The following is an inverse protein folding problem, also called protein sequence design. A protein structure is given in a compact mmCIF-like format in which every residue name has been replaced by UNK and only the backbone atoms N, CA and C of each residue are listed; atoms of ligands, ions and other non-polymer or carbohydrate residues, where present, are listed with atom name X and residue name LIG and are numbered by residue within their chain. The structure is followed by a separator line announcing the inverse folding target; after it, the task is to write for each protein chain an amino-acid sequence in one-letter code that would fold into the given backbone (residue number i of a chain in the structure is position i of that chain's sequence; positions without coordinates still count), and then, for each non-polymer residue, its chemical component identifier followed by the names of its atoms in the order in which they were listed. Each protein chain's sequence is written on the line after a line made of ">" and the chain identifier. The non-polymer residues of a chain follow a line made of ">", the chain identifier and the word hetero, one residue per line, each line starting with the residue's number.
data_IF_951270054983
#
_entry.id   IF_951270054983
#
_cell.length_a   1.000
_cell.length_b   1.000
_cell.length_c   1.000
_cell.angle_alpha   90.00
_cell.angle_beta   90.00
_cell.angle_gamma   90.00
#
_symmetry.space_group_name_H-M   'P 1'
#
loop_
_entity.id
_entity.type
_entity.pdbx_description
1 polymer ?
#
# COMPACT_ATOMS: atom_id res chain seq x y z
N UNK A 1 -3.56 -16.25 -20.85
CA UNK A 1 -2.84 -15.97 -19.97
C UNK A 1 -3.77 -14.79 -19.44
N UNK A 2 -3.46 -14.47 -17.95
CA UNK A 2 -3.82 -13.00 -17.54
C UNK A 2 -2.73 -12.18 -18.00
N UNK A 3 -3.70 -10.75 -18.03
CA UNK A 3 -2.72 -9.57 -18.40
C UNK A 3 -3.93 -8.39 -17.78
N UNK A 4 -2.91 -7.59 -17.42
CA UNK A 4 -3.26 -5.90 -16.87
C UNK A 4 -4.07 -5.33 -18.14
N UNK A 5 -4.83 -4.38 -18.31
CA UNK A 5 -5.23 -3.84 -18.58
C UNK A 5 -4.25 -2.64 -19.30
N UNK A 6 -4.22 -2.45 -20.66
CA UNK A 6 -2.96 -1.32 -21.09
C UNK A 6 -2.95 -0.24 -20.41
N UNK A 7 -1.78 0.33 -20.20
CA UNK A 7 -1.95 1.50 -19.67
C UNK A 7 -2.26 2.66 -20.30
N UNK A 8 -3.01 3.77 -20.44
CA UNK A 8 -2.99 4.64 -21.15
C UNK A 8 -2.74 6.07 -19.92
N UNK A 9 -1.73 6.89 -20.85
CA UNK A 9 -1.68 7.77 -20.47
C UNK A 9 -2.75 9.05 -20.54
N UNK A 10 -3.66 9.08 -19.68
CA UNK A 10 -4.17 10.52 -18.62
C UNK A 10 -3.65 11.58 -18.49
N UNK A 11 -3.26 12.46 -19.10
CA UNK A 11 -2.71 13.44 -19.02
C UNK A 11 -3.23 14.37 -18.10
N UNK A 12 -3.77 13.88 -17.01
CA UNK A 12 -4.34 14.90 -15.88
C UNK A 12 -3.62 14.67 -14.68
N UNK A 13 -2.02 15.60 -14.52
CA UNK A 13 -1.54 15.79 -13.35
C UNK A 13 -2.47 15.79 -11.68
N UNK A 14 -2.46 15.32 -11.10
CA UNK A 14 -3.04 15.42 -9.97
C UNK A 14 -2.53 16.60 -8.97
N UNK A 15 -4.01 17.22 -9.13
CA UNK A 15 -3.71 18.63 -8.12
C UNK A 15 -2.60 18.43 -7.17
N UNK A 16 -1.57 19.68 -7.27
CA UNK A 16 -0.63 19.57 -5.94
C UNK A 16 -1.68 19.57 -4.50
N UNK A 17 -1.12 18.91 -3.82
CA UNK A 17 -2.36 18.70 -2.45
C UNK A 17 -1.69 20.21 -1.65
N UNK A 18 -2.77 20.52 -0.84
CA UNK A 18 -2.79 21.39 0.29
C UNK A 18 -1.24 21.09 1.12
N UNK A 19 -0.53 21.80 1.65
CA UNK A 19 0.34 21.78 3.07
C UNK A 19 -0.98 21.45 3.40
N UNK A 20 -0.25 20.34 4.79
CA UNK A 20 -0.68 20.28 5.59
C UNK A 20 -0.57 20.89 7.02
N UNK A 21 -1.59 21.37 7.38
CA UNK A 21 -1.76 22.30 8.99
C UNK A 21 -0.38 21.66 9.64
N UNK A 22 0.06 22.58 10.72
CA UNK A 22 1.10 22.13 11.21
C UNK A 22 -0.05 21.66 12.72
N UNK A 23 0.23 20.43 13.59
CA UNK A 23 -0.18 20.33 14.63
C UNK A 23 0.43 20.67 15.98
N UNK A 24 0.09 20.30 16.89
CA UNK A 24 0.60 20.26 18.57
C UNK A 24 0.00 18.56 18.86
N UNK A 25 0.87 17.48 18.64
CA UNK A 25 0.39 16.23 19.22
C UNK A 25 1.00 15.65 20.21
N UNK A 26 2.30 16.05 20.10
CA UNK A 26 2.69 15.59 21.82
C UNK A 26 3.36 16.53 22.77
N UNK A 27 3.18 18.17 22.45
CA UNK A 27 3.55 19.35 23.19
C UNK A 27 5.39 19.53 23.45
N UNK A 28 5.62 18.49 21.91
CA UNK A 28 7.24 18.61 21.96
C UNK A 28 7.34 19.22 20.46
N UNK A 29 8.05 20.05 20.45
CA UNK A 29 8.14 21.04 19.21
C UNK A 29 9.23 20.56 18.25
N UNK A 30 9.96 19.17 18.88
CA UNK A 30 10.97 18.77 17.62
C UNK A 30 10.33 17.52 17.07
N UNK A 31 9.25 16.94 17.98
CA UNK A 31 8.53 15.66 17.57
C UNK A 31 7.35 16.13 16.74
N UNK A 32 6.46 16.81 17.13
CA UNK A 32 5.50 18.03 16.44
C UNK A 32 5.84 18.22 14.98
N UNK A 33 7.20 18.86 14.77
CA UNK A 33 7.83 19.50 13.44
C UNK A 33 8.15 18.13 13.05
N UNK A 34 8.48 16.91 13.46
CA UNK A 34 9.07 15.59 12.44
C UNK A 34 7.84 14.67 12.19
N UNK A 35 6.80 14.72 12.93
CA UNK A 35 5.38 14.41 12.74
C UNK A 35 4.76 15.07 11.33
N UNK A 36 4.70 16.59 11.23
CA UNK A 36 4.61 17.44 10.72
C UNK A 36 5.46 17.02 9.02
N UNK A 37 6.52 16.99 9.09
CA UNK A 37 7.67 17.16 7.61
C UNK A 37 7.11 15.34 7.65
N UNK A 38 6.90 14.78 7.96
CA UNK A 38 6.43 13.04 7.62
C UNK A 38 4.85 13.04 7.03
N UNK A 39 4.17 14.34 7.36
CA UNK A 39 3.12 14.34 6.93
C UNK A 39 3.41 15.29 5.43
N UNK A 40 4.04 16.17 5.23
CA UNK A 40 4.47 16.74 4.10
C UNK A 40 5.06 15.62 3.01
N UNK A 41 6.11 14.50 3.57
CA UNK A 41 6.56 13.94 2.66
C UNK A 41 5.31 12.87 2.34
N UNK A 42 4.61 12.22 3.08
CA UNK A 42 3.51 11.56 2.51
C UNK A 42 2.44 12.38 1.71
N UNK A 43 2.58 13.86 1.38
CA UNK A 43 1.72 14.11 -0.01
C UNK A 43 2.29 13.68 -1.25
N UNK A 44 3.23 13.15 -1.05
CA UNK A 44 4.04 12.42 -2.63
C UNK A 44 4.44 13.39 -3.51
N UNK A 45 4.70 14.99 -3.29
CA UNK A 45 5.11 15.84 -4.36
C UNK A 45 6.55 15.96 -3.93
N UNK A 46 7.24 16.02 -5.42
CA UNK A 46 8.65 15.26 -5.10
C UNK A 46 9.73 16.94 -4.46
N UNK A 47 8.76 18.03 -4.45
CA UNK A 47 9.62 19.59 -4.65
C UNK A 47 9.71 19.87 -2.97
N UNK A 48 8.20 19.02 -2.49
CA UNK A 48 7.57 18.91 -0.91
C UNK A 48 8.80 18.21 -0.18
N UNK A 49 9.01 16.95 -0.76
CA UNK A 49 9.59 15.94 -0.23
C UNK A 49 11.14 16.21 0.18
N UNK A 50 11.84 17.26 -1.09
CA UNK A 50 13.42 17.73 -1.02
C UNK A 50 13.30 18.09 0.30
N UNK A 51 11.99 19.48 0.38
CA UNK A 51 12.45 20.39 1.25
C UNK A 51 11.97 19.55 2.74
N UNK A 52 11.12 18.66 2.78
CA UNK A 52 11.02 17.98 4.30
C UNK A 52 12.00 17.22 4.58
N UNK A 53 12.29 16.98 4.13
CA UNK A 53 14.05 16.47 4.15
C UNK A 53 15.09 17.17 4.48
N UNK A 54 15.61 18.70 4.13
CA UNK A 54 15.92 19.31 4.06
C UNK A 54 16.11 20.22 5.38
N UNK A 55 14.72 20.65 5.69
CA UNK A 55 13.99 20.98 6.81
C UNK A 55 14.05 20.27 7.91
N UNK A 56 14.52 18.64 8.19
CA UNK A 56 15.19 17.64 8.82
C UNK A 56 15.84 17.72 9.17
N UNK A 57 16.88 17.96 8.31
CA UNK A 57 18.47 18.02 8.61
C UNK A 57 19.00 19.45 9.25
N UNK A 58 17.67 20.19 9.42
CA UNK A 58 17.53 21.92 10.59
C UNK A 58 17.57 21.41 11.62
N UNK A 59 16.85 20.62 11.96
CA UNK A 59 16.63 19.89 13.23
C UNK A 59 17.66 19.64 14.40
N UNK A 60 18.18 19.91 15.59
CA UNK A 60 19.42 19.78 16.05
C UNK A 60 19.68 18.68 16.72
N UNK A 61 18.71 18.53 17.58
CA UNK A 61 18.48 16.94 18.09
C UNK A 61 18.61 16.23 17.23
N UNK A 62 19.58 14.95 17.38
CA UNK A 62 19.67 13.70 16.63
C UNK A 62 17.98 13.01 15.96
N UNK A 63 17.96 12.43 14.83
CA UNK A 63 16.46 11.97 14.99
C UNK A 63 16.48 11.05 15.58
N UNK A 64 17.27 9.79 15.30
CA UNK A 64 17.51 8.68 16.82
C UNK A 64 16.97 8.93 18.09
N UNK A 65 16.99 10.02 18.98
CA UNK A 65 16.95 10.35 20.05
C UNK A 65 15.09 10.99 19.98
N UNK A 66 14.51 11.64 18.78
CA UNK A 66 13.20 11.83 18.62
C UNK A 66 12.46 11.00 18.83
N UNK A 67 12.40 9.91 17.66
CA UNK A 67 12.10 8.71 17.63
C UNK A 67 12.06 7.67 19.34
N UNK A 68 12.99 7.91 20.04
CA UNK A 68 13.15 7.11 21.06
C UNK A 68 12.31 8.21 22.07
N UNK A 69 12.16 9.10 21.83
CA UNK A 69 11.18 10.03 22.51
C UNK A 69 9.98 10.18 22.28
N UNK A 70 9.76 9.77 21.00
CA UNK A 70 8.23 9.50 20.61
C UNK A 70 7.61 8.35 20.83
N UNK A 71 8.66 7.12 21.29
CA UNK A 71 8.14 5.95 21.32
C UNK A 71 7.44 6.04 22.70
N UNK A 72 8.50 6.68 23.78
CA UNK A 72 8.11 6.82 25.33
C UNK A 72 6.90 7.58 24.97
N UNK A 73 6.89 8.65 24.68
CA UNK A 73 5.86 9.45 24.86
C UNK A 73 4.33 8.49 24.09
N UNK A 74 3.92 7.55 23.01
CA UNK A 74 3.56 6.62 22.81
C UNK A 74 2.72 5.93 24.02
N UNK A 75 3.86 5.13 24.19
CA UNK A 75 3.61 3.91 25.55
C UNK A 75 2.71 4.80 26.95
N UNK A 76 2.95 5.86 27.04
CA UNK A 76 2.44 6.66 28.37
C UNK A 76 1.03 7.37 27.31
N UNK A 77 0.69 7.47 26.50
CA UNK A 77 -0.39 8.11 25.80
C UNK A 77 -1.34 7.15 25.85
N UNK A 78 -0.90 5.76 24.82
CA UNK A 78 -1.53 4.71 25.09
C UNK A 78 -1.72 3.50 26.15
N UNK A 79 -1.35 4.33 27.26
CA UNK A 79 -1.10 2.84 28.58
C UNK A 79 -0.85 1.88 28.42
N UNK A 80 -0.32 1.20 27.10
CA UNK A 80 0.76 0.14 27.24
C UNK A 80 1.87 0.08 26.34
N UNK A 81 2.90 -0.58 27.26
CA UNK A 81 4.09 -1.29 26.62
C UNK A 81 4.57 -1.30 25.05
N UNK A 82 3.31 -1.77 24.53
CA UNK A 82 3.42 -1.97 23.01
C UNK A 82 3.62 -1.28 21.76
N UNK A 83 2.76 0.33 22.44
CA UNK A 83 2.16 1.17 21.85
C UNK A 83 3.85 1.89 21.34
N UNK A 84 5.04 2.11 22.17
CA UNK A 84 5.93 2.53 21.33
C UNK A 84 6.94 1.56 20.76
N UNK A 85 5.74 0.65 19.61
CA UNK A 85 6.27 -0.55 18.78
C UNK A 85 5.83 0.58 17.32
N UNK A 86 4.98 1.24 17.88
CA UNK A 86 4.43 2.69 17.03
C UNK A 86 5.62 4.00 16.28
N UNK A 87 6.81 3.66 17.22
CA UNK A 87 7.56 4.64 17.12
C UNK A 87 8.72 3.57 16.13
N UNK A 88 8.89 2.96 15.41
CA UNK A 88 9.67 2.21 14.68
C UNK A 88 10.23 2.74 13.11
N UNK A 89 10.78 3.23 12.89
CA UNK A 89 10.94 4.19 11.50
C UNK A 89 10.40 5.54 11.60
N UNK A 90 10.49 5.95 12.97
CA UNK A 90 10.08 7.47 13.08
C UNK A 90 10.74 8.62 11.91
N UNK A 91 12.13 8.08 12.37
CA UNK A 91 13.51 8.46 12.24
C UNK A 91 13.61 8.82 10.75
N UNK A 92 13.26 7.58 10.17
CA UNK A 92 13.31 7.32 8.44
C UNK A 92 12.58 8.03 7.60
N UNK A 93 12.70 8.83 7.14
CA UNK A 93 12.34 10.07 6.62
C UNK A 93 12.62 9.06 5.05
N UNK A 94 13.85 8.60 4.41
CA UNK A 94 14.24 8.65 2.88
C UNK A 94 13.40 7.31 2.76
N UNK A 95 13.42 5.80 3.62
CA UNK A 95 12.41 5.02 3.59
C UNK A 95 10.74 5.56 3.83
N UNK A 96 10.33 6.59 4.40
CA UNK A 96 9.40 6.76 4.15
C UNK A 96 8.85 7.82 2.47
N UNK A 97 9.73 8.54 2.01
CA UNK A 97 9.81 9.03 0.64
C UNK A 97 9.78 7.96 -0.23
N UNK A 98 10.61 7.45 -0.17
CA UNK A 98 10.88 6.00 -1.05
C UNK A 98 9.34 5.30 -1.29
N UNK A 99 9.21 4.55 0.14
CA UNK A 99 7.79 4.45 -0.15
C UNK A 99 6.22 5.12 -0.91
N UNK A 100 6.60 6.35 -0.86
CA UNK A 100 5.03 7.35 -0.90
C UNK A 100 5.78 7.50 -2.83
N UNK A 101 6.16 7.96 -2.89
CA UNK A 101 7.43 8.16 -4.21
C UNK A 101 6.26 6.54 -5.07
N UNK A 102 7.08 5.48 -4.53
CA UNK A 102 6.59 4.03 -5.10
C UNK A 102 5.08 3.98 -5.25
N UNK A 103 4.21 4.54 -4.32
CA UNK A 103 2.60 4.22 -4.00
C UNK A 103 1.98 5.42 -4.89
N UNK A 104 2.36 6.32 -4.94
CA UNK A 104 2.53 7.33 -6.33
C UNK A 104 2.14 7.03 -7.58
N UNK A 105 3.44 6.06 -7.98
CA UNK A 105 3.60 6.17 -9.04
C UNK A 105 2.38 4.77 -9.31
N UNK A 106 2.34 3.61 -8.51
CA UNK A 106 1.03 2.73 -8.36
C UNK A 106 -0.13 3.88 -8.34
N UNK A 107 -0.29 4.56 -7.82
CA UNK A 107 -1.45 5.05 -8.26
C UNK A 107 -1.91 5.79 -9.26
N UNK A 108 -0.91 6.39 -9.69
CA UNK A 108 -1.11 6.97 -11.41
C UNK A 108 -0.88 5.47 -12.34
N UNK A 109 -0.25 4.45 -12.58
CA UNK A 109 -0.64 3.70 -12.39
C UNK A 109 -1.93 2.99 -12.87
N UNK A 110 -2.49 2.77 -11.60
CA UNK A 110 -3.76 2.24 -11.25
C UNK A 110 -4.78 2.76 -12.19
N UNK A 111 -4.73 4.47 -11.98
CA UNK A 111 -5.33 4.79 -12.28
C UNK A 111 -5.34 5.00 -14.18
N UNK A 112 -4.42 5.30 -14.43
CA UNK A 112 -4.20 5.04 -15.86
C UNK A 112 -4.75 3.47 -16.56
N UNK A 113 -4.25 2.88 -16.05
CA UNK A 113 -5.16 1.34 -16.54
C UNK A 113 -6.12 0.82 -15.98
N UNK A 114 -7.21 1.49 -15.12
CA UNK A 114 -8.57 0.53 -14.57
C UNK A 114 -9.24 1.96 -14.67
N UNK A 115 -8.86 3.09 -14.37
CA UNK A 115 -9.74 4.52 -14.47
C UNK A 115 -10.88 3.82 -13.27
N UNK A 116 -12.01 4.09 -13.40
CA UNK A 116 -13.54 3.60 -12.58
C UNK A 116 -13.65 2.46 -12.36
N UNK A 117 -12.66 1.58 -12.90
CA UNK A 117 -13.08 0.16 -13.18
C UNK A 117 -12.11 -0.65 -11.92
N UNK A 118 -11.37 0.51 -11.27
CA UNK A 118 -10.11 0.05 -10.83
C UNK A 118 -10.66 -1.57 -9.52
N UNK A 119 -11.58 -1.17 -9.02
CA UNK A 119 -12.09 -2.29 -8.01
C UNK A 119 -13.03 -3.15 -8.66
N UNK A 120 -13.33 -3.40 -9.56
CA UNK A 120 -14.21 -4.32 -10.16
C UNK A 120 -13.39 -5.41 -10.72
N UNK A 121 -13.82 -6.77 -10.72
CA UNK A 121 -13.22 -8.15 -10.68
C UNK A 121 -12.72 -7.89 -11.91
N UNK A 122 -11.38 -8.49 -12.42
CA UNK A 122 -10.70 -8.32 -13.63
C UNK A 122 -11.21 -10.04 -14.04
N UNK A 123 -11.03 -10.10 -15.29
CA UNK A 123 -11.32 -10.98 -16.09
C UNK A 123 -11.01 -12.72 -14.84
N UNK A 124 -9.57 -12.60 -14.83
CA UNK A 124 -8.64 -13.69 -14.10
C UNK A 124 -9.12 -13.82 -12.63
N UNK A 125 -9.63 -12.67 -11.96
CA UNK A 125 -10.69 -12.78 -11.05
C UNK A 125 -11.74 -13.08 -10.93
N UNK A 126 -13.11 -12.81 -11.93
CA UNK A 126 -13.82 -13.65 -12.24
C UNK A 126 -14.10 -15.13 -12.66
N UNK A 127 -12.41 -15.67 -13.24
CA UNK A 127 -12.26 -16.93 -13.54
C UNK A 127 -11.84 -17.15 -12.26
N UNK A 128 -10.86 -16.87 -11.22
CA UNK A 128 -10.48 -17.66 -10.33
C UNK A 128 -12.40 -17.90 -9.50
N UNK A 129 -13.36 -17.07 -9.26
CA UNK A 129 -14.13 -17.30 -8.33
C UNK A 129 -15.46 -18.09 -8.93
N UNK A 130 -15.33 -18.42 -10.36
CA UNK A 130 -15.90 -19.25 -11.05
C UNK A 130 -15.57 -20.64 -10.98
N UNK A 131 -14.29 -20.88 -11.14
CA UNK A 131 -13.32 -22.09 -11.15
C UNK A 131 -14.03 -22.27 -9.66
N UNK A 132 -13.47 -22.03 -8.77
CA UNK A 132 -13.91 -22.63 -7.32
C UNK A 132 -15.58 -22.29 -6.78
N UNK A 133 -16.46 -21.67 -7.78
CA UNK A 133 -18.42 -21.58 -7.29
C UNK A 133 -18.52 -22.55 -6.19
N UNK A 134 -17.75 -23.70 -6.58
CA UNK A 134 -18.56 -25.08 -6.26
C UNK A 134 -17.73 -25.71 -4.76
N UNK A 135 -16.33 -25.19 -4.51
CA UNK A 135 -15.93 -25.91 -3.43
C UNK A 135 -16.01 -25.04 -2.45
N UNK A 136 -16.41 -26.01 -1.31
CA UNK A 136 -16.69 -25.65 -0.23
C UNK A 136 -15.07 -24.81 1.32
N UNK A 137 -15.28 -23.69 1.53
CA UNK A 137 -14.04 -23.14 2.19
C UNK A 137 -14.13 -24.19 3.69
N UNK A 138 -12.58 -24.10 4.09
CA UNK A 138 -12.78 -25.13 5.66
C UNK A 138 -11.78 -23.74 6.36
N UNK A 139 -12.64 -23.21 7.09
CA UNK A 139 -12.67 -22.18 7.93
C UNK A 139 -12.72 -21.24 7.11
N UNK A 140 -11.08 -20.32 7.04
CA UNK A 140 -11.06 -19.19 5.75
C UNK A 140 -10.61 -19.42 4.73
N UNK A 141 -10.30 -20.82 4.24
CA UNK A 141 -8.78 -20.67 3.08
C UNK A 141 -10.22 -22.55 2.21
N UNK A 142 -10.11 -22.13 1.43
CA UNK A 142 -9.73 -23.22 -0.40
C UNK A 142 -8.83 -24.44 0.47
N UNK A 143 -9.60 -25.76 0.38
CA UNK A 143 -8.76 -27.03 0.59
C UNK A 143 -8.16 -26.82 -0.87
N UNK A 144 -6.49 -26.98 -0.68
CA UNK A 144 -5.59 -26.99 -1.44
C UNK A 144 -5.78 -27.97 -2.77
N UNK A 145 -5.78 -29.18 -2.60
CA UNK A 145 -5.87 -30.48 -3.35
C UNK A 145 -7.51 -30.03 -4.65
N UNK A 146 -8.77 -29.61 -3.98
CA UNK A 146 -10.05 -29.26 -4.63
C UNK A 146 -9.68 -28.11 -5.77
N UNK A 147 -8.82 -27.03 -4.78
CA UNK A 147 -8.77 -25.92 -5.79
C UNK A 147 -7.51 -26.54 -7.08
N UNK A 148 -6.34 -27.10 -6.77
CA UNK A 148 -5.86 -27.81 -7.59
C UNK A 148 -6.68 -28.22 -8.55
N UNK A 149 -7.35 -29.31 -8.28
CA UNK A 149 -8.77 -30.37 -9.06
C UNK A 149 -9.57 -29.39 -10.32
N UNK A 150 -9.69 -28.58 -9.60
CA UNK A 150 -10.93 -27.40 -10.19
C UNK A 150 -9.96 -26.92 -11.43
N UNK A 151 -8.54 -26.31 -11.35
CA UNK A 151 -8.06 -25.45 -12.28
C UNK A 151 -7.23 -26.21 -13.13
N UNK A 152 -7.15 -28.12 -12.55
CA UNK A 152 -6.62 -28.60 -13.98
C UNK A 152 -7.44 -29.32 -14.65
N UNK A 153 -9.17 -28.68 -14.28
CA UNK A 153 -10.10 -29.73 -15.32
C UNK A 153 -10.65 -28.50 -16.21
N UNK A 154 -9.69 -27.03 -16.18
CA UNK A 154 -9.72 -26.07 -17.37
C UNK A 154 -8.59 -25.76 -17.71
N UNK A 155 -8.01 -26.78 -18.83
CA UNK A 155 -6.62 -27.10 -19.02
C UNK A 155 -6.06 -25.76 -19.82
N UNK A 156 -7.12 -24.62 -20.98
CA UNK A 156 -6.78 -23.79 -21.34
C UNK A 156 -6.21 -22.64 -20.61
N UNK A 157 -6.34 -22.92 -19.72
CA UNK A 157 -5.91 -21.46 -18.22
C UNK A 157 -4.79 -21.88 -17.47
N UNK A 158 -4.12 -23.05 -17.53
CA UNK A 158 -3.41 -23.87 -17.31
C UNK A 158 -2.23 -23.05 -17.19
N UNK A 159 -1.22 -22.31 -16.35
CA UNK A 159 0.43 -22.25 -16.80
C UNK A 159 0.89 -23.82 -17.51
N UNK A 160 1.51 -23.43 -18.57
CA UNK A 160 2.24 -24.91 -19.50
C UNK A 160 3.63 -24.81 -19.06
N UNK A 161 4.35 -23.60 -18.80
CA UNK A 161 5.37 -23.53 -18.73
C UNK A 161 6.06 -22.80 -17.40
N UNK A 162 7.76 -22.21 -17.29
CA UNK A 162 7.47 -21.81 -15.78
C UNK A 162 7.90 -20.17 -16.33
N UNK A 163 7.67 -19.91 -17.29
CA UNK A 163 7.38 -18.72 -17.67
C UNK A 163 6.27 -18.37 -17.72
N UNK A 164 4.94 -19.17 -17.96
CA UNK A 164 3.91 -19.16 -17.51
C UNK A 164 3.51 -18.88 -16.00
N UNK A 165 3.53 -19.48 -15.35
CA UNK A 165 3.79 -19.49 -13.90
C UNK A 165 4.20 -18.27 -13.05
N UNK A 166 5.39 -17.69 -13.81
CA UNK A 166 6.13 -16.70 -13.42
C UNK A 166 5.40 -15.04 -13.59
N UNK A 167 4.78 -15.44 -15.21
CA UNK A 167 4.13 -14.48 -15.64
C UNK A 167 2.39 -14.10 -14.66
N UNK A 168 2.05 -14.99 -14.38
CA UNK A 168 0.97 -15.31 -13.61
C UNK A 168 1.33 -15.03 -12.32
N UNK A 169 2.29 -15.14 -11.14
CA UNK A 169 2.49 -14.57 -10.09
C UNK A 169 2.69 -13.01 -9.63
N UNK A 170 3.73 -12.53 -11.45
CA UNK A 170 4.03 -11.08 -11.57
C UNK A 170 2.20 -9.97 -11.57
N UNK A 171 1.34 -11.14 -12.36
CA UNK A 171 0.21 -10.38 -12.85
C UNK A 171 -0.55 -10.31 -11.17
N UNK A 172 -1.19 -10.94 -9.96
CA UNK A 172 -1.67 -11.18 -8.80
C UNK A 172 -0.56 -10.02 -8.22
N UNK A 173 0.52 -10.05 -7.92
CA UNK A 173 1.49 -9.49 -7.55
C UNK A 173 1.08 -7.52 -7.42
N UNK A 174 1.32 -7.74 -9.19
CA UNK A 174 1.08 -6.03 -9.56
C UNK A 174 -0.28 -5.64 -9.19
N UNK A 175 -1.67 -6.50 -9.47
CA UNK A 175 -2.56 -6.32 -9.17
C UNK A 175 -2.71 -5.79 -7.76
N UNK A 176 -2.30 -6.78 -6.82
CA UNK A 176 -2.28 -6.29 -5.91
C UNK A 176 -1.57 -4.80 -4.81
N UNK A 177 -0.58 -4.77 -6.02
CA UNK A 177 0.12 -2.99 -5.15
C UNK A 177 -0.63 -2.35 -5.79
N UNK A 178 -1.16 -2.63 -7.11
CA UNK A 178 -1.83 -1.06 -8.04
C UNK A 178 -3.40 -0.66 -7.25
N UNK A 179 -3.55 -2.07 -6.52
CA UNK A 179 -5.25 -1.52 -5.99
C UNK A 179 -4.54 -1.25 -4.14
N UNK A 180 -3.62 -1.26 -3.91
CA UNK A 180 -3.21 -1.08 -2.38
C UNK A 180 -2.69 0.50 -2.54
N UNK A 181 -2.54 0.37 -3.71
CA UNK A 181 -1.86 1.93 -3.33
C UNK A 181 -2.85 2.80 -3.54
N UNK A 182 -4.04 2.47 -3.97
CA UNK A 182 -5.25 3.81 -4.02
C UNK A 182 -6.18 3.26 -2.75
N UNK A 183 -5.78 2.39 -2.42
CA UNK A 183 -6.86 2.17 -0.94
C UNK A 183 -6.64 2.86 0.25
N UNK A 184 -7.00 3.81 0.55
CA UNK A 184 -6.86 5.19 1.28
C UNK A 184 -7.47 5.05 2.74
N UNK A 185 -8.68 4.08 2.82
CA UNK A 185 -9.77 3.85 3.53
C UNK A 185 -9.02 2.43 4.31
N UNK A 186 -8.37 1.65 3.94
CA UNK A 186 -8.27 0.40 4.47
C UNK A 186 -9.80 -0.65 3.91
N UNK A 187 -10.06 0.07 2.97
CA UNK A 187 -11.18 -0.95 2.64
C UNK A 187 -11.03 -1.96 1.57
N UNK A 188 -10.08 -2.07 1.40
CA UNK A 188 -9.32 -3.23 0.02
C UNK A 188 -8.91 -4.77 1.16
N UNK A 189 -8.44 -4.33 2.31
CA UNK A 189 -8.04 -5.49 3.05
C UNK A 189 -9.67 -5.65 3.76
N UNK A 190 -10.68 -5.21 3.54
CA UNK A 190 -11.69 -5.08 4.51
C UNK A 190 -12.83 -5.99 3.46
N UNK A 191 -12.15 -6.05 2.03
CA UNK A 191 -12.98 -6.11 0.78
C UNK A 191 -12.79 -7.66 1.10
N UNK A 192 -11.51 -7.80 0.50
CA UNK A 192 -10.94 -8.86 0.84
C UNK A 192 -11.49 -9.72 1.81
N UNK A 193 -11.45 -9.53 3.18
CA UNK A 193 -12.00 -10.13 4.16
C UNK A 193 -13.53 -10.71 4.40
N UNK A 194 -14.56 -9.35 3.35
CA UNK A 194 -15.58 -9.40 3.55
C UNK A 194 -16.38 -10.38 2.37
N UNK A 195 -15.64 -10.44 1.02
CA UNK A 195 -16.07 -11.61 0.09
C UNK A 195 -15.15 -12.41 0.41
N UNK A 196 -15.02 -12.99 1.71
CA UNK A 196 -14.63 -14.48 2.00
C UNK A 196 -15.93 -15.12 2.79
#
# INVERSE_FOLDING_TARGET
>A
MFTLPPWQSRETLPAVPDLPPQQVVTGDKEIDALLWLRQVIETGDPVRIEQAKEAAGRITTPLDELERRYGRWLVVSAGHVMAGLGSIGFANLDGLAERTIKRRAREGEAIGRFGDQLWYDTPAEVFCLEALRTVERVEWDYPPEQVADRFKAIPELMPHTLSDCLHELAYWNDLHYLRKACDTSGEYEHRMESSA
#
